data_IF_298869969405
#
_entry.id   IF_298869969405
#
_cell.length_a   1.000
_cell.length_b   1.000
_cell.length_c   1.000
_cell.angle_alpha   90.00
_cell.angle_beta   90.00
_cell.angle_gamma   90.00
#
_symmetry.space_group_name_H-M   'P 1'
#
loop_
_entity.id
_entity.type
_entity.pdbx_description
1 polymer ?
#
# COMPACT_ATOMS: atom_id res chain seq x y z
N UNK A 1 -58.03 -10.97 6.20
CA UNK A 1 -59.67 -9.67 5.91
C UNK A 1 -58.02 -9.06 4.72
N UNK A 2 -57.96 -10.03 3.81
CA UNK A 2 -58.61 -9.49 2.39
C UNK A 2 -57.57 -7.87 1.82
N UNK A 3 -57.39 -7.63 1.16
CA UNK A 3 -57.56 -7.06 -0.23
C UNK A 3 -55.79 -6.55 -1.40
N UNK A 4 -56.29 -7.93 -2.30
CA UNK A 4 -55.17 -7.66 -3.36
C UNK A 4 -55.51 -6.35 -3.95
N UNK A 5 -54.46 -5.87 -5.11
CA UNK A 5 -55.16 -4.79 -6.03
C UNK A 5 -53.58 -4.95 -7.17
N UNK A 6 -53.77 -5.63 -7.88
CA UNK A 6 -53.18 -6.32 -8.93
C UNK A 6 -53.68 -4.65 -10.67
N UNK A 7 -52.75 -4.16 -11.04
CA UNK A 7 -53.36 -3.57 -12.02
C UNK A 7 -51.79 -3.56 -13.56
N UNK A 8 -52.62 -4.52 -14.52
CA UNK A 8 -52.38 -4.86 -15.74
C UNK A 8 -52.55 -3.86 -16.78
N UNK A 9 -51.69 -3.18 -17.56
CA UNK A 9 -51.87 -2.42 -19.12
C UNK A 9 -51.03 -2.67 -19.96
N UNK A 10 -50.65 -4.17 -20.54
CA UNK A 10 -50.98 -4.16 -22.56
C UNK A 10 -50.88 -2.66 -22.76
N UNK A 11 -49.80 -2.54 -24.29
CA UNK A 11 -49.58 -3.06 -25.45
C UNK A 11 -49.97 -1.88 -26.24
N UNK A 12 -49.17 -1.46 -27.29
CA UNK A 12 -49.21 -1.38 -28.66
C UNK A 12 -47.75 -1.42 -29.64
N UNK A 13 -48.15 -2.39 -30.24
CA UNK A 13 -46.97 -2.73 -31.44
C UNK A 13 -47.30 -1.34 -32.33
N UNK A 14 -46.53 -0.65 -33.09
CA UNK A 14 -46.36 -0.25 -34.63
C UNK A 14 -45.17 -0.46 -35.90
N UNK A 15 -45.91 -1.65 -36.35
CA UNK A 15 -44.82 -1.91 -37.30
C UNK A 15 -44.89 -0.73 -38.44
N UNK A 16 -44.50 -0.44 -39.58
CA UNK A 16 -44.14 0.36 -40.29
C UNK A 16 -42.84 -0.02 -41.57
N UNK A 17 -42.73 -0.29 -42.62
CA UNK A 17 -42.38 -1.28 -43.63
C UNK A 17 -41.27 -0.58 -44.16
N UNK A 18 -40.79 -1.27 -44.85
CA UNK A 18 -39.56 -1.30 -46.10
C UNK A 18 -39.99 -0.20 -47.33
N UNK A 19 -39.05 0.52 -47.73
CA UNK A 19 -38.58 0.67 -48.97
C UNK A 19 -37.09 0.85 -49.27
N UNK A 20 -36.83 -0.09 -50.30
CA UNK A 20 -35.28 -0.11 -50.82
C UNK A 20 -34.89 0.42 -52.30
N UNK A 21 -34.27 1.13 -51.60
CA UNK A 21 -32.69 1.05 -53.01
C UNK A 21 -32.06 0.62 -52.75
N UNK A 22 -31.45 0.29 -54.35
CA UNK A 22 -30.11 -0.95 -54.29
C UNK A 22 -28.79 0.50 -54.95
N UNK A 23 -27.80 0.17 -54.22
CA UNK A 23 -26.60 0.96 -55.11
C UNK A 23 -25.54 0.01 -54.51
N UNK A 24 -24.58 -0.49 -55.75
CA UNK A 24 -23.54 -1.32 -55.18
C UNK A 24 -22.36 -0.54 -54.27
N UNK A 25 -21.95 -1.85 -53.77
CA UNK A 25 -20.26 -2.11 -53.20
C UNK A 25 -19.28 -1.07 -52.90
N UNK A 26 -18.87 -1.03 -51.53
CA UNK A 26 -17.91 -0.96 -51.66
C UNK A 26 -17.23 -1.24 -50.32
N UNK A 27 -16.48 -2.77 -49.85
CA UNK A 27 -16.53 -3.62 -48.67
C UNK A 27 -15.20 -2.43 -48.07
N UNK A 28 -15.27 -2.19 -46.72
CA UNK A 28 -14.58 -1.69 -46.01
C UNK A 28 -15.52 -1.97 -44.31
N UNK A 29 -14.85 -3.81 -43.82
CA UNK A 29 -15.07 -3.81 -42.65
C UNK A 29 -14.67 -2.81 -41.47
N UNK A 30 -14.72 -2.05 -41.08
CA UNK A 30 -14.56 -1.08 -39.92
C UNK A 30 -14.83 -2.21 -38.49
N UNK A 31 -13.92 -3.34 -38.49
CA UNK A 31 -13.79 -3.80 -37.21
C UNK A 31 -13.45 -2.90 -36.18
N UNK A 32 -14.51 -2.55 -35.21
CA UNK A 32 -14.71 -1.55 -34.23
C UNK A 32 -13.68 -2.20 -32.76
N UNK A 33 -12.07 -2.17 -33.21
CA UNK A 33 -11.50 -2.69 -32.35
C UNK A 33 -11.85 -1.20 -31.46
N UNK A 34 -12.12 -2.31 -29.98
CA UNK A 34 -11.71 -1.55 -28.85
C UNK A 34 -10.37 -1.68 -28.50
N UNK A 35 -9.87 -0.55 -28.68
CA UNK A 35 -8.16 -0.05 -28.14
C UNK A 35 -8.53 -0.16 -26.38
N UNK A 36 -7.90 -1.90 -26.32
CA UNK A 36 -7.26 -1.88 -24.98
C UNK A 36 -6.81 -0.48 -24.50
N UNK A 37 -7.02 -0.21 -23.19
CA UNK A 37 -6.28 1.14 -22.79
C UNK A 37 -4.46 1.01 -23.14
N UNK A 38 -3.71 1.53 -23.83
CA UNK A 38 -2.45 1.71 -24.00
C UNK A 38 -2.21 2.01 -22.48
N UNK A 39 -1.29 1.57 -21.90
CA UNK A 39 -0.45 1.84 -20.58
C UNK A 39 -0.05 3.15 -21.32
N UNK A 40 -0.48 4.13 -21.38
CA UNK A 40 0.21 5.76 -21.34
C UNK A 40 1.61 6.04 -21.32
N UNK A 41 2.70 5.39 -21.44
CA UNK A 41 4.33 6.07 -21.09
C UNK A 41 3.89 7.18 -20.41
N UNK A 42 4.16 7.30 -19.04
CA UNK A 42 4.00 8.43 -18.31
C UNK A 42 5.19 9.10 -18.17
N UNK A 43 5.51 9.49 -19.31
CA UNK A 43 6.62 10.77 -20.12
C UNK A 43 6.16 11.75 -19.67
N UNK A 44 7.10 12.50 -18.63
CA UNK A 44 6.47 13.83 -18.39
C UNK A 44 5.12 13.77 -16.99
N UNK A 45 4.99 12.67 -16.72
CA UNK A 45 4.16 12.31 -15.27
C UNK A 45 4.98 13.76 -13.87
N UNK A 46 6.06 13.79 -13.76
CA UNK A 46 6.81 14.56 -13.53
C UNK A 46 5.91 16.44 -13.74
N UNK A 47 6.16 16.30 -14.73
CA UNK A 47 5.81 17.80 -15.62
C UNK A 47 4.31 17.96 -15.02
N UNK A 48 3.46 16.70 -15.28
CA UNK A 48 2.19 16.73 -14.48
C UNK A 48 1.69 17.03 -13.04
N UNK A 49 2.82 16.61 -12.12
CA UNK A 49 3.00 16.56 -10.64
C UNK A 49 3.66 17.88 -9.73
N UNK A 50 4.32 18.43 -10.99
CA UNK A 50 5.21 19.88 -10.58
C UNK A 50 4.47 20.99 -11.02
N UNK A 51 3.65 20.57 -11.81
CA UNK A 51 2.76 21.88 -13.01
C UNK A 51 1.81 22.35 -11.69
N UNK A 52 1.06 20.80 -11.24
CA UNK A 52 0.36 21.10 -9.89
C UNK A 52 0.70 22.21 -8.23
N UNK A 53 2.02 22.11 -8.36
CA UNK A 53 2.83 22.19 -7.26
C UNK A 53 2.56 21.82 -5.87
N UNK A 54 1.86 20.48 -6.34
CA UNK A 54 1.84 19.37 -5.26
C UNK A 54 2.19 18.32 -5.53
N UNK A 55 2.42 16.98 -4.66
CA UNK A 55 2.80 15.66 -4.77
C UNK A 55 1.44 14.98 -3.83
N UNK A 56 0.31 14.49 -4.24
CA UNK A 56 -0.30 13.81 -3.25
C UNK A 56 -0.39 12.70 -3.17
N UNK A 57 0.33 12.23 -1.76
CA UNK A 57 0.66 11.13 -1.16
C UNK A 57 -0.25 9.99 -0.63
N UNK A 58 -0.43 8.88 -1.02
CA UNK A 58 -1.14 7.60 -0.72
C UNK A 58 -0.43 7.11 0.51
N UNK A 59 -1.22 7.43 2.05
CA UNK A 59 -0.70 6.64 2.84
C UNK A 59 -2.35 5.75 3.63
N UNK A 60 -1.55 4.88 4.58
CA UNK A 60 -2.33 4.36 6.08
C UNK A 60 -1.89 5.03 7.28
N UNK A 61 -2.35 5.00 8.03
CA UNK A 61 -2.02 5.39 9.81
C UNK A 61 -0.66 3.76 10.21
N UNK A 62 -0.06 4.23 9.78
CA UNK A 62 1.31 3.12 10.39
C UNK A 62 2.67 3.94 11.43
N UNK A 63 1.96 3.73 12.17
CA UNK A 63 3.28 4.59 13.41
C UNK A 63 4.52 3.25 13.70
N UNK A 64 5.30 3.99 13.39
CA UNK A 64 5.88 5.29 13.32
C UNK A 64 6.41 5.98 12.09
N UNK A 65 5.57 5.18 11.21
CA UNK A 65 5.95 5.97 9.78
C UNK A 65 4.99 7.32 8.96
N UNK A 66 3.41 6.81 9.02
CA UNK A 66 2.72 7.60 8.81
C UNK A 66 1.70 7.82 10.16
N UNK A 67 1.34 8.71 11.24
CA UNK A 67 0.44 8.80 12.51
C UNK A 67 0.15 10.06 12.73
N UNK A 68 -0.85 10.09 13.37
CA UNK A 68 -1.70 10.92 13.99
C UNK A 68 -0.78 11.58 15.54
N UNK A 69 -0.33 12.12 15.69
CA UNK A 69 0.87 12.61 16.88
C UNK A 69 0.15 13.08 17.98
N UNK A 70 0.19 13.52 19.19
CA UNK A 70 -0.29 13.89 20.31
C UNK A 70 -0.80 15.01 19.93
N UNK A 71 -0.35 16.29 18.93
CA UNK A 71 -0.87 17.43 19.15
C UNK A 71 -2.23 17.64 17.49
N UNK A 72 -2.63 16.15 17.51
CA UNK A 72 -3.65 16.16 16.25
C UNK A 72 -2.66 16.12 14.77
N UNK A 73 -1.87 16.38 14.46
CA UNK A 73 -1.31 16.40 13.48
C UNK A 73 -0.56 15.13 12.92
N UNK A 74 -0.84 14.86 11.29
CA UNK A 74 0.19 14.22 11.08
C UNK A 74 1.27 14.44 11.18
N UNK A 75 2.34 13.19 11.30
CA UNK A 75 3.54 13.25 11.89
C UNK A 75 4.29 11.46 11.73
N UNK A 76 5.17 11.36 11.74
CA UNK A 76 6.12 10.00 11.52
C UNK A 76 7.12 10.72 10.38
N UNK A 77 8.09 9.15 10.46
CA UNK A 77 9.04 8.68 9.37
C UNK A 77 9.12 9.60 8.08
N UNK A 78 8.07 8.70 7.52
CA UNK A 78 7.69 9.13 6.30
C UNK A 78 7.11 10.01 6.08
N UNK A 79 5.98 10.86 6.65
CA UNK A 79 5.39 12.43 6.74
C UNK A 79 6.88 13.46 6.99
N UNK A 80 7.99 13.18 7.74
CA UNK A 80 8.97 13.81 7.72
C UNK A 80 9.86 13.59 6.50
N UNK A 81 10.12 12.65 6.00
CA UNK A 81 10.78 12.05 4.91
C UNK A 81 10.24 12.67 3.51
N UNK A 82 9.02 12.75 3.45
CA UNK A 82 8.17 13.18 2.68
C UNK A 82 8.66 14.60 2.33
N UNK A 83 8.25 15.13 3.27
CA UNK A 83 8.17 16.48 3.51
C UNK A 83 10.04 17.17 2.90
N UNK A 84 10.14 16.71 3.46
CA UNK A 84 11.83 17.17 2.89
C UNK A 84 12.21 16.93 1.18
N UNK A 85 11.80 16.03 1.14
CA UNK A 85 12.58 15.34 -0.17
C UNK A 85 11.42 16.41 -1.02
N UNK A 86 9.83 16.90 -0.80
CA UNK A 86 9.17 17.66 -1.61
C UNK A 86 9.66 18.90 -1.70
N UNK A 87 9.68 19.42 -0.51
CA UNK A 87 10.52 20.44 -0.44
C UNK A 87 11.83 20.80 -1.25
N UNK A 88 12.80 19.74 -1.49
CA UNK A 88 14.28 20.13 -2.74
C UNK A 88 13.53 19.88 -3.95
N UNK A 89 12.65 19.13 -3.96
CA UNK A 89 11.62 19.24 -6.02
C UNK A 89 11.01 20.48 -5.86
N UNK A 90 10.52 21.23 -4.97
CA UNK A 90 10.05 22.53 -5.13
C UNK A 90 8.12 22.01 -5.19
N UNK A 91 7.95 20.92 -4.97
CA UNK A 91 6.83 20.60 -4.57
C UNK A 91 5.55 20.56 -3.08
N UNK A 92 4.68 20.79 -2.86
CA UNK A 92 4.09 20.70 -1.46
C UNK A 92 3.78 19.28 -1.23
N UNK A 93 4.04 18.96 -0.21
CA UNK A 93 3.29 17.42 0.14
C UNK A 93 1.83 17.27 0.27
N UNK A 94 1.22 16.54 0.17
CA UNK A 94 -0.47 16.25 -0.02
C UNK A 94 -0.85 15.01 0.35
N UNK A 95 -1.03 14.97 1.92
CA UNK A 95 -1.17 13.72 2.11
C UNK A 95 -2.79 12.81 2.54
N UNK A 96 -2.77 11.82 1.83
CA UNK A 96 -3.76 11.32 1.63
C UNK A 96 -3.84 10.21 2.00
N UNK A 97 -5.28 9.86 3.07
CA UNK A 97 -5.33 8.68 3.38
C UNK A 97 -6.64 7.09 2.57
N UNK A 98 -5.36 6.54 2.54
CA UNK A 98 -6.38 5.51 1.09
C UNK A 98 -6.44 3.90 1.69
N UNK A 99 -7.34 2.96 1.38
CA UNK A 99 -7.49 1.78 1.62
C UNK A 99 -6.37 1.04 0.93
N UNK A 100 -5.70 0.55 1.59
CA UNK A 100 -4.55 -0.14 1.05
C UNK A 100 -4.01 -0.84 0.29
N UNK A 101 -5.29 -2.23 0.11
CA UNK A 101 -5.67 -3.04 -1.01
C UNK A 101 -6.50 -2.03 -2.21
N UNK A 102 -6.62 -1.20 -2.48
CA UNK A 102 -6.80 -0.12 -3.18
C UNK A 102 -5.68 0.53 -3.86
N UNK A 103 -4.34 0.66 -3.08
CA UNK A 103 -3.42 1.78 -3.65
C UNK A 103 -3.00 1.94 -5.15
N UNK A 104 -2.81 0.69 -6.08
CA UNK A 104 -3.04 0.58 -7.32
C UNK A 104 -3.75 1.17 -7.92
N UNK A 105 -5.18 1.12 -7.83
CA UNK A 105 -6.13 1.60 -8.51
C UNK A 105 -5.97 2.91 -8.48
N UNK A 106 -5.85 3.24 -6.83
CA UNK A 106 -5.80 5.20 -6.43
C UNK A 106 -4.66 5.92 -7.67
N UNK A 107 -3.67 5.04 -7.51
CA UNK A 107 -2.16 5.73 -8.66
C UNK A 107 -2.26 5.64 -9.53
N UNK A 108 -3.35 4.75 -10.08
CA UNK A 108 -3.56 4.92 -11.91
C UNK A 108 -4.96 5.59 -11.98
N UNK A 109 -5.83 6.19 -10.99
CA UNK A 109 -6.97 7.09 -11.31
C UNK A 109 -6.36 7.95 -11.02
N UNK A 110 -4.79 8.40 -10.92
CA UNK A 110 -4.70 9.80 -10.59
C UNK A 110 -4.98 10.60 -9.22
N UNK A 111 -5.61 9.74 -8.70
CA UNK A 111 -6.39 10.16 -7.22
C UNK A 111 -5.17 10.52 -5.99
N UNK A 112 -4.04 9.73 -6.30
CA UNK A 112 -2.58 10.25 -5.52
C UNK A 112 -1.52 10.19 -6.34
N UNK A 113 -0.25 10.54 -6.54
CA UNK A 113 0.75 10.73 -7.25
C UNK A 113 1.86 9.54 -6.75
N UNK A 114 2.18 9.42 -6.04
CA UNK A 114 2.36 7.99 -5.34
C UNK A 114 2.12 7.38 -4.58
N UNK A 115 2.61 5.88 -3.87
CA UNK A 115 2.28 5.33 -2.72
C UNK A 115 3.54 5.52 -2.01
N UNK A 116 3.62 6.39 -0.65
CA UNK A 116 4.75 6.09 0.09
C UNK A 116 4.18 6.00 1.53
N UNK A 117 3.92 4.68 2.01
CA UNK A 117 3.79 4.28 2.76
C UNK A 117 4.31 2.80 3.32
N UNK A 118 5.66 2.50 3.47
CA UNK A 118 6.13 1.29 4.16
C UNK A 118 5.97 0.18 2.83
N UNK A 119 5.91 0.87 1.51
CA UNK A 119 5.75 -0.41 0.37
C UNK A 119 6.64 -0.96 -0.13
N UNK A 120 6.87 -2.30 0.41
CA UNK A 120 7.74 -3.36 -0.04
C UNK A 120 7.63 -3.64 -1.58
N UNK A 121 9.36 -3.47 -2.07
CA UNK A 121 9.68 -3.59 -3.22
C UNK A 121 9.74 -4.82 -3.49
N UNK A 122 8.92 -5.38 -4.57
CA UNK A 122 8.86 -6.74 -5.05
C UNK A 122 8.99 -7.11 -6.70
N UNK A 123 8.91 -7.94 -7.08
CA UNK A 123 8.90 -8.38 -8.88
C UNK A 123 7.96 -7.89 -9.83
N UNK A 124 6.35 -7.90 -8.84
CA UNK A 124 5.41 -8.13 -9.08
C UNK A 124 4.93 -6.89 -8.79
N UNK A 125 5.06 -5.94 -7.96
CA UNK A 125 5.25 -4.17 -7.83
C UNK A 125 5.76 -3.44 -8.87
N UNK A 126 6.89 -4.14 -9.09
CA UNK A 126 7.79 -3.33 -9.81
C UNK A 126 7.46 -3.77 -11.81
N UNK A 127 7.07 -4.57 -11.91
CA UNK A 127 6.08 -4.90 -13.17
C UNK A 127 5.25 -3.77 -13.16
N UNK A 128 4.12 -3.47 -12.62
CA UNK A 128 2.92 -3.04 -12.55
C UNK A 128 2.96 -1.34 -11.92
N UNK A 129 4.11 -0.77 -11.46
CA UNK A 129 4.79 0.44 -10.89
C UNK A 129 6.00 0.80 -10.88
N UNK A 130 6.63 2.09 -11.33
CA UNK A 130 7.99 2.56 -11.19
C UNK A 130 7.79 2.88 -9.70
N UNK A 131 9.00 2.38 -9.49
CA UNK A 131 9.14 2.61 -8.20
C UNK A 131 10.79 2.87 -7.52
N UNK A 132 11.17 3.70 -6.72
CA UNK A 132 12.12 4.54 -6.33
C UNK A 132 13.53 3.22 -5.88
N UNK A 133 14.69 3.77 -5.86
CA UNK A 133 15.45 2.86 -4.81
C UNK A 133 14.84 2.85 -3.33
N UNK A 134 15.46 1.77 -3.08
CA UNK A 134 14.77 1.63 -1.43
C UNK A 134 15.46 2.59 -0.45
N UNK A 135 14.42 2.83 0.60
CA UNK A 135 15.56 3.91 1.49
C UNK A 135 14.97 3.26 2.99
N UNK A 136 14.46 2.14 3.38
CA UNK A 136 14.62 1.20 4.52
C UNK A 136 14.42 0.09 4.18
N UNK A 137 15.19 -1.05 5.07
CA UNK A 137 15.11 -2.11 5.44
C UNK A 137 13.98 -2.44 6.46
N UNK A 138 12.87 -3.49 6.01
CA UNK A 138 12.23 -4.23 7.01
C UNK A 138 12.07 -5.74 7.06
N UNK A 139 10.83 -6.60 7.67
CA UNK A 139 10.91 -7.88 7.45
C UNK A 139 9.48 -7.98 8.00
N UNK A 140 8.69 -9.20 7.63
CA UNK A 140 7.53 -9.33 8.36
C UNK A 140 7.45 -10.15 9.76
N UNK A 141 6.79 -9.80 10.43
CA UNK A 141 7.07 -10.84 11.74
C UNK A 141 5.58 -10.94 12.61
N UNK A 142 5.64 -12.00 13.40
CA UNK A 142 4.29 -12.37 14.43
C UNK A 142 4.33 -11.32 15.70
N UNK A 143 3.10 -10.83 15.47
CA UNK A 143 2.77 -10.26 17.24
C UNK A 143 2.06 -10.94 17.95
N UNK A 144 1.72 -11.07 18.99
CA UNK A 144 1.23 -11.46 19.81
C UNK A 144 0.75 -11.17 20.86
N UNK A 145 -0.26 -11.33 21.64
CA UNK A 145 -0.43 -10.87 23.76
C UNK A 145 1.36 -11.26 24.23
N UNK A 146 1.81 -10.75 25.15
CA UNK A 146 3.07 -11.21 25.92
C UNK A 146 2.89 -12.28 26.37
N UNK A 147 1.55 -12.77 26.90
CA UNK A 147 1.37 -14.33 27.60
C UNK A 147 1.73 -15.20 26.99
N UNK A 148 1.42 -15.08 25.41
CA UNK A 148 1.53 -16.25 24.43
C UNK A 148 2.78 -15.95 23.73
N UNK A 149 3.97 -15.19 23.87
CA UNK A 149 5.05 -15.04 23.15
C UNK A 149 5.97 -16.34 22.97
N UNK A 150 6.13 -17.20 23.86
CA UNK A 150 6.20 -18.40 23.03
C UNK A 150 5.75 -19.85 23.15
N UNK A 151 4.32 -19.50 23.09
CA UNK A 151 3.85 -20.48 22.49
C UNK A 151 3.41 -20.78 21.00
N UNK A 152 4.25 -19.53 19.80
CA UNK A 152 3.54 -20.09 18.20
C UNK A 152 5.67 -20.39 18.20
N UNK A 153 5.88 -20.88 18.28
CA UNK A 153 7.30 -21.23 17.73
C UNK A 153 7.57 -22.10 16.72
N UNK A 154 6.62 -23.14 16.25
CA UNK A 154 6.66 -23.55 15.28
C UNK A 154 5.54 -23.82 14.34
N UNK A 155 5.28 -24.49 13.20
CA UNK A 155 4.24 -24.44 12.20
C UNK A 155 3.20 -25.50 13.09
N UNK A 156 3.21 -25.96 13.63
CA UNK A 156 2.19 -27.15 14.74
C UNK A 156 1.59 -26.34 15.84
N UNK A 157 2.52 -25.18 16.35
CA UNK A 157 1.93 -24.65 17.56
C UNK A 157 0.96 -23.04 17.03
N UNK A 158 0.82 -23.25 15.61
CA UNK A 158 0.00 -22.25 15.23
C UNK A 158 -1.31 -23.04 14.24
N UNK A 159 -1.28 -24.11 14.19
CA UNK A 159 -2.82 -25.04 14.13
C UNK A 159 -3.63 -24.57 14.67
N UNK A 160 -4.72 -24.04 13.93
CA UNK A 160 -5.84 -23.99 14.13
C UNK A 160 -6.30 -21.95 14.77
N UNK A 161 -4.68 -21.21 15.09
CA UNK A 161 -4.49 -19.57 15.44
C UNK A 161 -5.57 -19.44 14.44
N UNK A 162 -6.12 -18.22 15.04
CA UNK A 162 -6.66 -16.83 14.25
C UNK A 162 -5.31 -15.89 13.57
N UNK A 163 -4.86 -15.80 12.44
CA UNK A 163 -3.75 -15.02 11.68
C UNK A 163 -4.60 -13.75 11.28
N UNK A 164 -4.40 -12.77 11.48
CA UNK A 164 -4.71 -11.24 10.64
C UNK A 164 -2.96 -10.50 10.32
N UNK A 165 -3.76 -10.14 9.25
CA UNK A 165 -3.07 -8.93 8.74
C UNK A 165 -3.63 -8.32 7.71
N UNK A 166 -3.07 -7.00 7.17
CA UNK A 166 -3.91 -6.29 6.45
C UNK A 166 -3.78 -6.48 4.80
N UNK A 167 -4.82 -6.32 4.50
CA UNK A 167 -5.12 -6.87 2.86
C UNK A 167 -4.40 -6.07 2.16
N UNK A 168 -3.82 -6.98 1.11
CA UNK A 168 -3.12 -6.34 -0.03
C UNK A 168 -1.32 -5.86 0.47
N UNK A 169 -0.88 -6.16 1.98
CA UNK A 169 -0.22 -6.36 2.08
C UNK A 169 1.14 -7.17 2.18
N UNK A 170 2.78 -7.02 2.19
CA UNK A 170 3.43 -8.28 2.35
C UNK A 170 3.04 -9.21 4.15
N UNK A 171 2.65 -8.51 4.59
CA UNK A 171 2.01 -9.79 6.03
C UNK A 171 0.95 -10.85 5.47
N UNK A 172 0.07 -10.04 4.84
CA UNK A 172 -0.89 -11.19 3.82
C UNK A 172 0.20 -11.93 3.13
N UNK A 173 0.76 -11.70 1.88
CA UNK A 173 1.52 -12.68 1.76
C UNK A 173 2.32 -13.61 2.56
N UNK A 174 2.88 -13.16 3.20
CA UNK A 174 3.02 -14.15 4.58
C UNK A 174 1.98 -15.12 5.11
N UNK A 175 0.86 -14.59 5.40
CA UNK A 175 0.12 -15.20 5.74
C UNK A 175 -0.75 -16.66 5.01
N UNK A 176 -0.32 -15.99 4.08
CA UNK A 176 -1.20 -16.71 3.07
C UNK A 176 -0.14 -18.09 2.12
N UNK A 177 0.91 -17.54 2.46
CA UNK A 177 2.22 -18.07 1.21
C UNK A 177 3.05 -18.73 2.05
N UNK A 178 3.25 -18.60 3.34
CA UNK A 178 4.32 -19.28 4.36
C UNK A 178 3.66 -21.12 4.58
N UNK A 179 4.53 -21.79 4.42
CA UNK A 179 3.89 -23.06 5.26
C UNK A 179 3.84 -23.07 6.87
N UNK A 180 4.81 -21.87 7.37
CA UNK A 180 4.12 -22.17 8.74
C UNK A 180 2.62 -21.87 9.13
N UNK A 181 1.81 -20.65 8.28
CA UNK A 181 0.91 -20.63 8.78
C UNK A 181 -0.44 -21.85 8.51
N UNK A 182 0.38 -22.70 7.34
CA UNK A 182 -0.84 -23.50 6.56
C UNK A 182 -1.67 -24.13 7.10
N UNK A 183 -1.81 -23.95 8.35
CA UNK A 183 -2.71 -24.86 9.29
C UNK A 183 -3.81 -23.99 10.29
N UNK A 184 -3.39 -22.34 9.59
CA UNK A 184 -3.57 -21.36 10.74
C UNK A 184 -4.86 -21.09 10.07
N UNK A 185 -5.99 -19.95 10.50
CA UNK A 185 -7.11 -19.19 10.06
C UNK A 185 -6.95 -18.35 9.54
N UNK A 186 -6.85 -17.79 8.35
CA UNK A 186 -6.36 -16.34 7.94
C UNK A 186 -7.41 -15.39 7.91
N UNK A 187 -7.22 -14.22 8.64
CA UNK A 187 -8.42 -12.92 7.92
C UNK A 187 -7.87 -11.67 7.90
N UNK A 188 -8.55 -11.02 6.64
CA UNK A 188 -7.64 -9.95 6.42
C UNK A 188 -8.10 -8.74 7.38
N UNK A 189 -7.46 -7.59 7.49
CA UNK A 189 -8.05 -6.68 7.88
C UNK A 189 -7.75 -5.05 7.17
N UNK A 190 -8.32 -4.00 8.08
CA UNK A 190 -8.26 -3.01 6.74
C UNK A 190 -6.87 -2.37 7.06
N UNK A 191 -5.86 -2.07 8.09
CA UNK A 191 -4.84 -1.90 8.42
C UNK A 191 -3.77 -2.83 9.26
N UNK A 192 -2.74 -2.18 9.08
CA UNK A 192 -1.58 -3.20 10.45
C UNK A 192 -2.29 -2.77 11.89
N UNK A 193 -2.44 -1.54 12.03
CA UNK A 193 -3.07 -0.97 13.21
C UNK A 193 -4.42 -1.97 13.78
N UNK A 194 -5.32 -2.12 12.93
CA UNK A 194 -6.58 -3.10 13.06
C UNK A 194 -5.80 -4.45 13.51
N UNK A 195 -5.10 -4.65 12.83
CA UNK A 195 -4.49 -5.95 13.06
C UNK A 195 -3.58 -6.19 14.72
N UNK A 196 -3.03 -5.23 15.57
CA UNK A 196 -3.06 -4.81 16.48
C UNK A 196 -3.94 -4.80 17.54
N UNK A 197 -5.15 -4.14 17.00
CA UNK A 197 -6.07 -3.64 18.14
C UNK A 197 -6.84 -4.98 18.02
N UNK A 198 -7.06 -6.13 16.82
CA UNK A 198 -7.92 -7.30 16.63
C UNK A 198 -6.85 -8.62 18.17
N UNK A 199 -5.63 -8.61 17.94
CA UNK A 199 -5.12 -9.52 18.37
C UNK A 199 -4.77 -8.90 20.23
N UNK A 200 -4.75 -7.73 20.44
CA UNK A 200 -5.12 -7.21 21.75
C UNK A 200 -6.20 -7.29 22.77
N UNK A 201 -7.60 -7.47 21.47
CA UNK A 201 -8.83 -7.45 22.10
C UNK A 201 -8.75 -9.07 22.42
N UNK A 202 -8.43 -9.96 21.67
CA UNK A 202 -8.55 -11.31 21.87
C UNK A 202 -9.01 -12.24 20.58
N UNK A 203 -9.62 -11.15 19.39
CA UNK A 203 -10.47 -11.42 17.89
C UNK A 203 -9.28 -12.38 17.65
N UNK A 204 -8.23 -12.24 17.00
CA UNK A 204 -7.39 -12.93 16.76
C UNK A 204 -5.79 -13.17 17.48
N UNK A 205 -5.57 -14.19 17.21
CA UNK A 205 -4.25 -14.41 18.19
C UNK A 205 -3.03 -14.17 17.29
N UNK A 206 -3.12 -14.10 15.97
CA UNK A 206 -1.18 -13.41 15.87
C UNK A 206 -1.87 -12.79 14.70
N UNK A 207 -0.93 -11.52 14.81
CA UNK A 207 -0.81 -10.35 13.62
C UNK A 207 0.48 -10.83 13.04
N UNK A 208 0.36 -10.65 11.31
CA UNK A 208 1.65 -10.48 10.96
C UNK A 208 1.69 -9.08 10.23
N UNK A 209 2.37 -8.23 10.33
CA UNK A 209 2.66 -6.94 10.48
C UNK A 209 4.30 -6.39 10.14
N UNK A 210 4.58 -5.44 9.78
CA UNK A 210 5.68 -4.56 9.29
C UNK A 210 6.78 -4.99 10.93
N UNK A 211 7.93 -5.12 10.71
CA UNK A 211 8.81 -4.84 11.90
C UNK A 211 8.88 -3.67 12.24
N UNK A 212 9.35 -2.59 11.59
CA UNK A 212 9.64 -1.22 11.63
C UNK A 212 8.10 -1.11 12.57
N UNK A 213 6.84 -1.19 12.50
CA UNK A 213 5.80 -1.34 12.82
C UNK A 213 5.83 -1.52 14.53
N UNK A 214 6.70 -2.57 15.36
CA UNK A 214 7.19 -2.99 16.59
C UNK A 214 7.47 -1.60 16.97
N UNK A 215 8.27 -1.20 16.06
CA UNK A 215 9.46 -0.42 16.65
C UNK A 215 8.77 0.83 17.43
N UNK A 216 8.07 1.64 16.62
CA UNK A 216 7.09 2.23 16.98
C UNK A 216 5.74 2.11 18.50
N UNK A 217 5.28 0.90 18.34
CA UNK A 217 3.95 0.60 19.04
C UNK A 217 4.67 -0.09 19.93
N UNK A 218 5.34 -1.11 20.30
CA UNK A 218 5.93 -2.12 21.32
C UNK A 218 6.39 -2.04 21.78
N UNK A 219 6.28 -0.27 22.61
CA UNK A 219 7.17 0.05 23.64
C UNK A 219 6.28 0.34 25.01
N UNK A 220 7.05 0.44 26.18
CA UNK A 220 6.51 0.15 27.25
C UNK A 220 6.01 1.61 27.26
N UNK A 221 4.40 1.42 27.80
CA UNK A 221 3.86 2.61 28.17
C UNK A 221 3.04 3.10 26.92
N UNK A 222 2.99 2.04 26.04
CA UNK A 222 2.22 2.30 25.04
C UNK A 222 0.87 1.30 25.17
N UNK A 223 0.48 1.92 24.56
CA UNK A 223 -1.40 1.03 24.02
C UNK A 223 -1.16 -0.03 24.02
N UNK A 224 0.25 -0.71 23.43
CA UNK A 224 0.34 -2.02 23.13
C UNK A 224 1.08 -2.83 23.61
N UNK A 225 1.60 -2.40 25.06
CA UNK A 225 2.37 -2.55 26.05
C UNK A 225 2.17 -4.14 26.39
N UNK A 226 1.38 -4.55 26.02
CA UNK A 226 0.61 -5.92 26.29
C UNK A 226 0.75 -6.85 25.51
N UNK A 227 1.29 -6.59 24.01
CA UNK A 227 1.79 -7.47 22.69
C UNK A 227 3.22 -7.74 22.97
N UNK A 228 3.61 -8.56 21.98
CA UNK A 228 5.21 -8.63 22.01
C UNK A 228 5.54 -9.03 20.53
N UNK A 229 6.32 -8.96 19.75
CA UNK A 229 6.77 -9.69 19.19
C UNK A 229 7.32 -11.14 19.38
N UNK A 230 7.01 -11.97 18.51
CA UNK A 230 7.70 -13.40 18.64
C UNK A 230 9.03 -13.52 18.11
N UNK A 231 10.03 -14.20 19.28
CA UNK A 231 11.34 -13.66 18.79
C UNK A 231 11.67 -15.07 18.06
N UNK A 232 12.47 -14.63 16.97
CA UNK A 232 13.19 -15.88 16.04
C UNK A 232 12.47 -16.43 15.37
N UNK A 233 11.93 -15.87 14.80
CA UNK A 233 10.67 -15.54 13.63
C UNK A 233 10.05 -14.77 12.80
N UNK A 234 11.16 -14.69 11.50
CA UNK A 234 11.64 -13.29 10.65
C UNK A 234 10.81 -14.05 9.67
N UNK A 235 10.13 -12.95 8.95
CA UNK A 235 9.71 -14.19 7.40
C UNK A 235 9.88 -12.50 6.75
N UNK A 236 9.94 -12.99 5.31
CA UNK A 236 9.79 -12.42 3.81
C UNK A 236 10.87 -10.72 4.15
N UNK A 237 12.12 -11.18 4.61
CA UNK A 237 13.16 -10.02 4.27
C UNK A 237 13.08 -9.28 3.31
N UNK A 238 12.73 -7.19 3.59
CA UNK A 238 12.57 -6.68 1.98
C UNK A 238 12.88 -5.32 2.30
N UNK A 239 12.81 -4.86 1.59
CA UNK A 239 13.12 -3.04 1.69
C UNK A 239 12.17 -1.99 0.96
N UNK A 240 11.51 -1.11 1.36
CA UNK A 240 10.34 -0.12 1.09
C UNK A 240 11.14 0.73 -0.03
N UNK A 241 10.67 0.72 -1.00
CA UNK A 241 10.52 1.77 -2.05
C UNK A 241 9.40 2.69 -2.08
N UNK A 242 9.79 4.28 -3.03
CA UNK A 242 8.12 4.79 -3.09
C UNK A 242 7.47 4.42 -4.42
N UNK A 243 6.27 4.55 -4.66
CA UNK A 243 6.11 3.94 -6.10
C UNK A 243 5.50 4.92 -6.68
N UNK A 244 5.29 5.30 -8.30
CA UNK A 244 5.10 5.72 -9.28
C UNK A 244 4.28 4.72 -9.64
N UNK A 245 3.06 5.40 -10.95
CA UNK A 245 2.92 5.37 -11.93
C UNK A 245 3.46 4.74 -12.97
N UNK A 246 3.40 3.14 -13.50
CA UNK A 246 4.32 2.69 -14.48
C UNK A 246 4.40 3.42 -15.51
N UNK A 247 6.16 4.20 -15.47
CA UNK A 247 6.99 4.07 -16.22
C UNK A 247 6.86 6.05 -16.23
N UNK A 248 6.67 6.04 -14.64
CA UNK A 248 6.89 7.49 -14.44
C UNK A 248 8.28 8.18 -14.45
N UNK A 249 8.48 9.35 -15.10
CA UNK A 249 9.87 9.88 -14.56
C UNK A 249 10.01 10.78 -13.44
N UNK A 250 8.85 10.72 -12.29
CA UNK A 250 8.97 11.07 -11.05
C UNK A 250 9.67 9.75 -10.38
N UNK A 251 9.67 8.82 -10.21
CA UNK A 251 10.29 7.47 -9.26
C UNK A 251 11.80 7.94 -9.65
N UNK A 252 12.26 8.57 -10.64
CA UNK A 252 13.79 8.48 -10.77
C UNK A 252 14.05 10.15 -10.12
N UNK A 253 13.75 11.11 -10.65
CA UNK A 253 13.99 12.74 -9.54
C UNK A 253 13.67 12.11 -8.02
N UNK A 254 12.86 11.20 -7.87
CA UNK A 254 12.61 11.02 -6.10
C UNK A 254 13.79 10.41 -5.66
N UNK A 255 14.58 8.89 -6.62
CA UNK A 255 15.59 8.45 -6.49
C UNK A 255 16.62 9.67 -5.69
N UNK A 256 16.41 10.07 -6.72
CA UNK A 256 18.26 11.07 -6.72
C UNK A 256 17.74 11.94 -6.13
N UNK A 257 16.87 12.53 -5.85
CA UNK A 257 16.36 13.26 -4.12
C UNK A 257 17.11 12.49 -3.07
N UNK A 258 16.59 11.21 -2.70
CA UNK A 258 16.84 10.65 -1.66
C UNK A 258 18.56 10.33 -1.44
N UNK A 259 18.96 10.05 -2.87
CA UNK A 259 20.55 9.82 -2.29
C UNK A 259 21.16 11.16 -2.09
N UNK A 260 20.55 12.44 -2.34
CA UNK A 260 20.94 13.61 -2.21
C UNK A 260 20.90 13.91 -0.43
N UNK A 261 19.26 13.79 -0.12
CA UNK A 261 19.22 13.69 1.46
C UNK A 261 20.33 12.75 1.88
N UNK A 262 20.20 11.42 1.69
CA UNK A 262 21.28 10.82 2.46
C UNK A 262 22.51 10.95 2.15
N UNK A 263 22.97 11.48 1.32
CA UNK A 263 24.59 11.72 1.34
C UNK A 263 24.76 13.08 1.76
N UNK A 264 23.52 13.55 2.28
CA UNK A 264 23.64 15.05 3.37
C UNK A 264 23.19 14.92 4.38
N UNK A 265 23.00 13.36 5.11
CA UNK A 265 22.84 12.87 6.65
C UNK A 265 21.33 13.38 7.31
N UNK A 266 20.67 14.21 5.84
CA UNK A 266 18.79 14.76 6.12
C UNK A 266 18.10 13.21 6.79
N UNK A 267 18.21 12.08 5.60
CA UNK A 267 17.78 11.11 5.85
C UNK A 267 18.09 10.62 7.00
N UNK A 268 19.34 10.52 7.25
CA UNK A 268 19.08 9.73 9.34
C UNK A 268 19.25 10.81 10.28
N UNK A 269 19.07 11.71 10.31
CA UNK A 269 18.81 12.82 11.06
C UNK A 269 17.12 12.43 11.59
N UNK A 270 16.44 12.37 10.23
CA UNK A 270 15.10 11.77 10.26
C UNK A 270 14.74 10.30 10.76
N UNK A 271 15.83 9.66 10.55
CA UNK A 271 15.32 8.20 10.84
C UNK A 271 15.93 8.46 12.45
N UNK A 272 16.77 8.83 12.91
CA UNK A 272 17.17 8.78 13.90
C UNK A 272 15.94 9.68 15.01
N UNK A 273 15.24 10.29 14.99
CA UNK A 273 13.88 11.25 15.70
C UNK A 273 12.64 9.69 16.13
N UNK A 274 12.82 8.78 15.07
CA UNK A 274 11.46 8.18 15.16
C UNK A 274 12.54 6.16 15.53
N UNK A 275 13.78 6.49 15.97
CA UNK A 275 14.33 5.57 16.27
C UNK A 275 14.11 4.26 15.26
N UNK A 276 14.52 4.81 13.82
CA UNK A 276 14.85 3.63 12.96
C UNK A 276 16.26 3.90 11.51
N UNK A 277 16.94 4.68 12.56
CA UNK A 277 18.48 4.69 12.18
C UNK A 277 18.79 3.20 11.74
N UNK A 278 18.96 2.09 12.55
CA UNK A 278 19.35 0.85 11.79
C UNK A 278 18.51 0.37 10.60
N UNK A 279 17.56 0.53 10.63
CA UNK A 279 16.77 0.14 9.30
C UNK A 279 17.14 1.05 8.02
N UNK A 280 17.86 2.05 7.84
CA UNK A 280 18.36 2.82 6.78
C UNK A 280 19.05 2.15 5.82
N UNK A 281 19.50 1.31 4.81
CA UNK A 281 20.10 0.83 4.00
C UNK A 281 21.14 1.90 3.65
N UNK A 282 22.65 0.52 3.43
CA UNK A 282 23.53 1.77 2.52
C UNK A 282 22.94 2.41 1.02
N UNK A 283 22.57 3.46 1.06
CA UNK A 283 22.16 3.72 -0.27
C UNK A 283 23.53 4.57 -1.21
N UNK A 284 23.67 3.85 -2.50
CA UNK A 284 24.78 4.09 -3.12
C UNK A 284 24.19 4.55 -4.47
N UNK A 285 24.29 5.93 -4.97
CA UNK A 285 24.25 6.67 -6.27
C UNK A 285 24.40 5.67 -7.23
N UNK A 286 24.86 4.43 -7.61
CA UNK A 286 25.16 3.45 -8.51
C UNK A 286 24.13 1.73 -8.51
N UNK A 287 23.19 1.92 -7.85
CA UNK A 287 22.09 0.70 -7.58
C UNK A 287 21.73 0.53 -8.86
N UNK A 288 22.54 0.17 -9.90
CA UNK A 288 21.91 -0.47 -11.24
C UNK A 288 21.22 -1.85 -10.90
#
# INVERSE_FOLDING_TARGET
MKKTLAFLMAGAMAAAALVGCSAKNDTSSAASDAAAPTAATADGDWDYISGKGEMTIGITYFEPMNYIGEDGKLTGFETDFATAVCKELGVEPKFQEIEWDSKEIELNAKTIDCIWNGLTITAEREANMSITLPYMSNKQVMVVKAENADKYKTAADVKGAKVVAEAGSAGEEVAKGEDFFKEATYTPADSQAKCLLEVKSGTSDIAIIDYVMTIGTLRAGSDYSDLKMVEGQDFSPEVYGIAFRKGSDASQKVSDTIVKLYNDGKLQEIAKKYNLEEQIPKINANAE
#
